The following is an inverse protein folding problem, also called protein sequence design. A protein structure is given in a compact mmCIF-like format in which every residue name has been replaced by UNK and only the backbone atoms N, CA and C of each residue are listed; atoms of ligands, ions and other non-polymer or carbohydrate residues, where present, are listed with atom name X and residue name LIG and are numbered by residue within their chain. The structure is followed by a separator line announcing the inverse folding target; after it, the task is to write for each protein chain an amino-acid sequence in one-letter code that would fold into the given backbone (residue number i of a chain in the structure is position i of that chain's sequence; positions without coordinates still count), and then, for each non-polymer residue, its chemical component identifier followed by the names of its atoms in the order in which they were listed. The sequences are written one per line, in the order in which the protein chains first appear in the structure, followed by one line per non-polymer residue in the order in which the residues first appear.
data_IF_129455515002
#
_entry.id   IF_129455515002
#
_cell.length_a   1.000
_cell.length_b   1.000
_cell.length_c   1.000
_cell.angle_alpha   90.00
_cell.angle_beta   90.00
_cell.angle_gamma   90.00
#
_symmetry.space_group_name_H-M   'P 1'
#
loop_
_entity.id
_entity.type
_entity.pdbx_description
1 polymer ?
#
# COMPACT_ATOMS: atom_id res chain seq x y z
N UNK A 1 -22.69 -4.55 7.22
CA UNK A 1 -22.47 -3.48 8.07
C UNK A 1 -20.70 -4.21 8.39
N UNK A 2 -19.69 -3.56 8.11
CA UNK A 2 -18.75 -3.14 8.74
C UNK A 2 -18.10 -2.91 10.11
N UNK A 3 -17.82 -4.15 11.20
CA UNK A 3 -17.73 -3.58 12.59
C UNK A 3 -16.12 -3.44 12.14
N UNK A 4 -16.22 -2.45 13.43
CA UNK A 4 -14.84 -1.75 13.77
C UNK A 4 -13.47 -3.05 13.77
N UNK A 5 -13.97 -3.79 14.22
CA UNK A 5 -12.91 -5.22 13.72
C UNK A 5 -12.78 -5.95 12.62
N UNK A 6 -13.42 -5.04 11.30
CA UNK A 6 -12.99 -5.66 10.81
C UNK A 6 -12.17 -4.86 9.95
N UNK A 7 -11.64 -3.69 10.18
CA UNK A 7 -10.79 -2.82 9.80
C UNK A 7 -9.25 -3.14 10.10
N UNK A 8 -8.46 -2.27 9.10
CA UNK A 8 -7.13 -2.69 9.06
C UNK A 8 -6.81 -1.23 9.52
N UNK A 9 -5.56 -1.17 10.79
CA UNK A 9 -5.33 -0.01 10.78
C UNK A 9 -3.70 0.40 10.04
N UNK A 10 -3.72 1.40 9.46
CA UNK A 10 -2.87 1.53 8.23
C UNK A 10 -1.96 2.62 8.82
N UNK A 11 -0.93 2.34 8.76
CA UNK A 11 0.33 3.49 9.40
C UNK A 11 1.69 3.30 8.07
N UNK A 12 1.58 4.33 7.86
CA UNK A 12 2.94 4.91 7.28
C UNK A 12 4.68 5.04 7.66
N UNK A 13 4.68 3.79 7.58
CA UNK A 13 6.38 3.22 8.21
C UNK A 13 7.87 4.23 7.54
N UNK A 14 7.64 4.26 6.34
CA UNK A 14 8.58 5.04 5.49
C UNK A 14 8.59 5.31 4.14
N UNK A 15 9.16 6.13 3.83
CA UNK A 15 9.51 6.53 2.15
C UNK A 15 10.51 6.68 1.87
N UNK A 16 11.09 5.90 1.24
CA UNK A 16 12.51 5.82 0.46
C UNK A 16 12.86 6.40 -1.10
N UNK A 17 13.85 7.65 -1.27
CA UNK A 17 13.61 7.80 -2.48
C UNK A 17 14.86 7.17 -2.98
N UNK A 18 14.56 6.78 -4.55
CA UNK A 18 15.96 6.07 -4.91
C UNK A 18 16.12 6.92 -6.33
N UNK A 19 17.04 8.06 -6.55
CA UNK A 19 17.86 8.56 -7.99
C UNK A 19 18.15 7.56 -9.22
N UNK A 20 17.96 7.79 -10.47
CA UNK A 20 18.01 7.12 -11.08
C UNK A 20 19.60 7.61 -11.49
N UNK A 21 20.73 6.88 -12.36
CA UNK A 21 21.67 7.33 -12.81
C UNK A 21 21.77 8.56 -13.78
N UNK A 22 20.47 9.50 -13.99
CA UNK A 22 20.57 10.47 -14.39
C UNK A 22 19.48 11.81 -13.98
N UNK A 23 19.32 11.49 -12.42
CA UNK A 23 18.73 12.42 -11.58
C UNK A 23 17.28 13.05 -12.38
N UNK A 24 17.32 12.06 -13.20
CA UNK A 24 15.36 12.19 -13.90
C UNK A 24 15.16 11.27 -13.60
N UNK A 25 15.24 10.06 -13.59
CA UNK A 25 14.28 8.32 -13.38
C UNK A 25 14.18 8.82 -11.27
N UNK A 26 13.01 9.52 -10.81
CA UNK A 26 13.21 9.30 -9.43
C UNK A 26 11.77 8.39 -8.87
N UNK A 27 12.65 6.76 -7.93
CA UNK A 27 11.54 6.12 -7.90
C UNK A 27 11.67 6.76 -5.96
N UNK A 28 10.10 6.22 -5.57
CA UNK A 28 9.90 6.63 -4.43
C UNK A 28 8.78 5.16 -3.73
N UNK A 29 10.16 4.06 -3.01
CA UNK A 29 9.26 3.37 -2.00
C UNK A 29 8.98 3.92 -0.73
N UNK A 30 7.29 3.45 -0.73
CA UNK A 30 6.55 4.02 0.21
C UNK A 30 6.32 3.00 0.40
N UNK A 31 6.83 2.99 2.13
CA UNK A 31 6.25 1.21 2.82
C UNK A 31 5.34 2.16 3.87
N UNK A 32 3.86 0.57 4.03
CA UNK A 32 3.02 0.59 5.20
C UNK A 32 2.98 -0.45 5.86
N UNK A 33 2.52 -0.20 6.99
CA UNK A 33 1.92 -1.34 8.08
C UNK A 33 0.76 -1.47 8.21
N UNK A 34 -0.08 -2.37 8.01
CA UNK A 34 -1.30 -2.62 7.83
C UNK A 34 -1.92 -3.85 9.04
N UNK A 35 -1.98 -3.39 10.01
CA UNK A 35 -2.55 -4.29 11.39
C UNK A 35 -4.10 -4.22 11.87
N UNK A 36 -4.12 -5.77 11.79
CA UNK A 36 -5.68 -6.22 12.26
C UNK A 36 -5.10 -7.84 13.58
N UNK A 37 -5.56 -7.33 14.29
CA UNK A 37 -5.69 -8.03 15.54
C UNK A 37 -3.81 -8.83 15.88
N UNK A 38 -4.06 -9.95 15.67
CA UNK A 38 -2.70 -10.87 15.48
C UNK A 38 -1.69 -10.64 14.07
N UNK A 39 -2.77 -9.83 13.03
CA UNK A 39 -2.02 -9.94 11.86
C UNK A 39 -1.61 -8.53 11.49
N UNK A 40 0.21 -8.76 10.93
CA UNK A 40 0.28 -7.76 10.25
C UNK A 40 0.70 -7.92 9.09
N UNK A 41 0.48 -6.74 8.45
CA UNK A 41 1.18 -6.93 6.64
C UNK A 41 1.59 -5.74 6.38
N UNK A 42 2.87 -5.99 5.63
CA UNK A 42 4.19 -5.09 5.49
C UNK A 42 3.46 -4.71 3.72
N UNK A 43 3.44 -3.53 3.69
CA UNK A 43 2.97 -3.53 1.53
C UNK A 43 4.41 -2.06 1.17
N UNK A 44 5.29 -2.56 0.10
CA UNK A 44 5.84 -1.10 -0.32
C UNK A 44 4.96 -1.09 -1.41
N UNK A 45 5.07 0.07 -1.57
CA UNK A 45 4.02 0.21 -2.98
C UNK A 45 5.33 1.31 -3.85
N UNK A 46 5.90 0.59 -5.06
CA UNK A 46 7.29 1.52 -5.74
C UNK A 46 6.56 2.27 -6.48
N UNK A 47 6.29 3.40 -6.46
CA UNK A 47 6.56 4.61 -7.89
C UNK A 47 7.24 5.10 -8.48
N UNK A 48 7.39 5.53 -9.94
CA UNK A 48 7.73 5.96 -10.67
C UNK A 48 7.61 7.00 -10.96
N UNK A 49 8.27 8.31 -10.07
CA UNK A 49 7.85 9.71 -10.51
C UNK A 49 8.71 10.62 -10.96
N UNK A 50 8.69 10.74 -12.57
CA UNK A 50 8.92 11.86 -13.10
C UNK A 50 8.11 13.15 -12.97
N UNK A 51 7.15 12.91 -12.62
CA UNK A 51 6.40 14.18 -12.41
C UNK A 51 5.33 14.43 -11.17
N UNK A 52 5.39 14.18 -9.69
CA UNK A 52 5.12 13.61 -8.65
C UNK A 52 5.19 14.59 -7.51
N UNK A 53 5.04 15.58 -7.12
CA UNK A 53 5.58 16.20 -6.17
C UNK A 53 5.77 15.78 -4.79
N UNK A 54 6.79 15.99 -4.01
CA UNK A 54 6.96 14.69 -2.84
C UNK A 54 5.67 14.86 -1.87
N UNK A 55 4.73 15.92 -2.17
CA UNK A 55 3.16 16.13 -1.00
C UNK A 55 2.47 15.04 -1.71
N UNK A 56 2.27 14.83 -2.91
CA UNK A 56 1.69 13.37 -3.69
C UNK A 56 1.81 12.39 -3.40
N UNK A 57 3.10 11.65 -2.85
CA UNK A 57 3.61 10.43 -3.33
C UNK A 57 2.72 9.87 -2.24
N UNK A 58 2.53 10.21 -0.60
CA UNK A 58 1.66 9.12 0.13
C UNK A 58 0.16 8.97 -0.49
N UNK A 59 -0.57 10.08 -0.88
CA UNK A 59 -1.73 9.76 -1.44
C UNK A 59 -1.70 9.31 -2.60
N UNK A 60 -0.76 9.29 -4.03
CA UNK A 60 -0.68 8.33 -4.79
C UNK A 60 -0.39 6.48 -4.11
N UNK A 61 0.45 6.65 -3.53
CA UNK A 61 0.77 5.31 -2.85
C UNK A 61 -0.34 4.63 -2.45
N UNK A 62 -0.99 5.32 -1.61
CA UNK A 62 -2.55 4.74 -0.66
C UNK A 62 -3.79 4.76 -2.03
N UNK A 63 -3.43 5.08 -2.98
CA UNK A 63 -4.68 5.00 -4.23
C UNK A 63 -4.38 3.72 -4.80
N UNK A 64 -2.94 3.55 -5.24
CA UNK A 64 -2.73 2.07 -5.93
C UNK A 64 -2.74 1.53 -4.95
N UNK A 65 -2.52 0.98 -3.34
CA UNK A 65 -2.84 0.21 -2.35
C UNK A 65 -4.24 -0.36 -2.40
N UNK A 66 -4.88 0.77 -2.66
CA UNK A 66 -6.11 0.30 -2.88
C UNK A 66 -7.13 -0.32 -3.95
N UNK A 67 -6.17 0.12 -4.75
CA UNK A 67 -6.67 -0.74 -6.07
C UNK A 67 -6.00 -2.26 -6.26
N UNK A 68 -4.86 -2.25 -5.76
CA UNK A 68 -4.22 -3.65 -5.44
C UNK A 68 -4.75 -4.16 -4.63
N UNK A 69 -5.50 -4.14 -3.18
CA UNK A 69 -6.89 -4.91 -2.17
C UNK A 69 -7.79 -5.12 -2.73
N UNK A 70 -8.69 -4.26 -3.68
CA UNK A 70 -10.04 -4.82 -4.58
C UNK A 70 -9.53 -6.04 -5.26
N UNK A 71 -8.33 -5.41 -6.49
CA UNK A 71 -8.25 -6.45 -7.22
C UNK A 71 -7.96 -8.13 -6.26
N UNK A 72 -7.03 -8.20 -5.74
CA UNK A 72 -6.28 -9.19 -4.80
C UNK A 72 -8.29 -9.82 -3.81
N UNK A 73 -8.81 -8.91 -3.64
CA UNK A 73 -10.01 -9.57 -2.91
C UNK A 73 -10.81 -10.06 -3.45
N UNK A 74 -10.96 -9.47 -5.40
CA UNK A 74 -11.69 -10.10 -6.01
C UNK A 74 -11.34 -11.48 -6.50
N UNK A 75 -9.60 -11.45 -6.51
CA UNK A 75 -9.05 -12.94 -7.22
C UNK A 75 -9.19 -13.90 -5.90
N UNK A 76 -9.08 -13.62 -4.61
CA UNK A 76 -9.01 -14.28 -3.52
C UNK A 76 -9.92 -15.03 -2.92
N UNK A 77 -11.53 -14.32 -3.80
CA UNK A 77 -12.90 -14.79 -3.03
C UNK A 77 -12.91 -16.31 -2.82
N UNK A 78 -12.13 -17.09 -4.29
CA UNK A 78 -12.45 -18.54 -3.92
C UNK A 78 -11.91 -19.27 -2.76
N UNK A 79 -10.39 -18.54 -2.66
CA UNK A 79 -9.80 -19.38 -1.08
C UNK A 79 -9.43 -18.71 0.20
N UNK A 80 -10.96 -18.16 0.12
CA UNK A 80 -11.57 -17.40 1.48
C UNK A 80 -11.44 -18.82 2.54
N UNK A 81 -10.67 -18.61 3.48
CA UNK A 81 -11.02 -19.66 4.35
C UNK A 81 -11.90 -18.84 5.84
N UNK A 82 -13.54 -19.15 5.78
CA UNK A 82 -14.23 -18.43 6.76
C UNK A 82 -14.31 -19.03 8.18
N UNK A 83 -13.79 -18.96 9.23
CA UNK A 83 -13.41 -19.39 10.31
C UNK A 83 -14.75 -19.64 10.97
N UNK A 84 -15.48 -20.77 11.30
CA UNK A 84 -16.58 -20.65 12.01
C UNK A 84 -16.81 -20.19 12.77
#
# INVERSE_FOLDING_TARGET
MTTEEDLFDVELDGIERTLGPALGDTAYDVMFDCMRASTIVHITVSLNAEAVTTTEIVPLAMSELHRAFAALADQTKAWRIDPG
#
